data_IF_467276232534
#
_entry.id   IF_467276232534
#
_cell.length_a   1.000
_cell.length_b   1.000
_cell.length_c   1.000
_cell.angle_alpha   90.00
_cell.angle_beta   90.00
_cell.angle_gamma   90.00
#
_symmetry.space_group_name_H-M   'P 1'
#
loop_
_entity.id
_entity.type
_entity.pdbx_description
1 polymer ?
#
# COMPACT_ATOMS: atom_id res chain seq x y z
N UNK A 1 11.10 -13.22 0.79
CA UNK A 1 9.82 -12.95 0.44
C UNK A 1 9.04 -12.97 2.15
N UNK A 2 8.19 -11.64 2.21
CA UNK A 2 7.07 -11.94 2.78
C UNK A 2 6.30 -12.17 2.37
N UNK A 3 5.21 -13.03 3.43
CA UNK A 3 3.91 -13.62 3.06
C UNK A 3 2.99 -12.91 3.30
N UNK A 4 1.97 -13.20 2.68
CA UNK A 4 0.44 -12.52 2.30
C UNK A 4 0.49 -11.67 3.80
N UNK A 5 0.08 -12.95 4.93
CA UNK A 5 -0.29 -12.83 5.98
C UNK A 5 0.34 -11.78 6.60
N UNK A 6 2.11 -11.73 6.85
CA UNK A 6 2.79 -11.11 7.32
C UNK A 6 2.67 -9.40 6.85
N UNK A 7 2.27 -8.99 5.74
CA UNK A 7 1.83 -7.54 5.13
C UNK A 7 0.65 -6.92 5.49
N UNK A 8 -0.52 -8.24 5.68
CA UNK A 8 -1.86 -8.12 5.78
C UNK A 8 -1.43 -7.35 7.65
N UNK A 9 -0.84 -7.88 8.50
CA UNK A 9 -0.39 -8.09 9.67
C UNK A 9 0.18 -6.12 9.98
N UNK A 10 0.78 -6.05 8.84
CA UNK A 10 1.69 -4.96 8.87
C UNK A 10 0.68 -3.68 8.45
N UNK A 11 -0.21 -4.00 7.78
CA UNK A 11 -1.36 -2.88 7.15
C UNK A 11 -2.07 -3.18 8.45
N UNK A 12 -2.35 -3.92 8.90
CA UNK A 12 -3.44 -3.80 10.38
C UNK A 12 -3.08 -2.77 11.43
N UNK A 13 -1.38 -2.90 11.61
CA UNK A 13 -0.75 -2.88 12.43
C UNK A 13 -0.85 -0.80 12.07
N UNK A 14 -0.36 -0.52 10.70
CA UNK A 14 -0.34 1.17 10.25
C UNK A 14 -1.89 1.45 10.33
N UNK A 15 -2.81 0.64 9.89
CA UNK A 15 -4.12 1.17 10.16
C UNK A 15 -4.36 1.66 11.83
N UNK A 16 -4.11 0.46 12.48
CA UNK A 16 -4.14 1.18 13.81
C UNK A 16 -3.08 2.37 14.25
N UNK A 17 -2.34 2.68 13.67
CA UNK A 17 -1.42 3.51 14.30
C UNK A 17 -2.16 4.86 14.23
N UNK A 18 -2.28 5.64 15.64
CA UNK A 18 -2.83 6.98 15.94
C UNK A 18 -2.03 8.33 15.56
N UNK A 19 -1.12 7.76 15.31
CA UNK A 19 0.21 8.76 14.49
C UNK A 19 0.12 8.88 13.29
N UNK A 20 0.10 8.08 12.02
CA UNK A 20 -0.38 8.14 11.02
C UNK A 20 -1.58 7.34 10.53
N UNK A 21 -2.34 8.54 9.86
CA UNK A 21 -3.83 7.46 9.50
C UNK A 21 -3.31 6.69 7.45
N UNK A 22 -3.26 5.72 7.86
CA UNK A 22 -2.89 5.13 6.25
C UNK A 22 -4.65 5.03 5.92
N UNK A 23 -4.42 5.78 4.13
CA UNK A 23 -5.05 6.23 3.94
C UNK A 23 -5.71 5.13 2.81
N UNK A 24 -4.32 4.58 2.06
CA UNK A 24 -4.52 3.57 0.96
C UNK A 24 -3.50 2.46 0.54
N UNK A 25 -3.75 1.32 -0.06
CA UNK A 25 -2.26 0.51 -0.19
C UNK A 25 -2.24 0.72 -1.89
N UNK A 26 -1.18 1.49 -2.85
CA UNK A 26 -0.89 1.00 -4.03
C UNK A 26 -0.16 0.11 -4.31
N UNK A 27 -0.60 -1.18 -5.28
CA UNK A 27 -0.27 -1.98 -5.49
C UNK A 27 0.30 -1.39 -7.15
N UNK A 28 1.82 -1.73 -7.13
CA UNK A 28 2.11 -1.65 -8.96
C UNK A 28 2.44 -3.00 -9.41
N UNK A 29 1.97 -3.22 -10.76
CA UNK A 29 1.72 -5.09 -11.33
C UNK A 29 3.01 -4.60 -12.16
N UNK A 30 4.09 -5.47 -11.72
CA UNK A 30 5.27 -5.10 -13.18
C UNK A 30 5.37 -6.84 -13.53
N UNK A 31 5.04 -6.85 -14.86
CA UNK A 31 5.02 -8.60 -15.66
C UNK A 31 4.98 -9.57 -14.65
N UNK A 32 5.61 -9.80 -13.54
CA UNK A 32 5.65 -10.68 -12.79
C UNK A 32 6.51 -10.84 -11.59
N UNK A 33 6.08 -9.20 -11.13
CA UNK A 33 6.64 -8.84 -9.64
C UNK A 33 5.65 -7.61 -9.15
N UNK A 34 5.33 -7.72 -8.31
CA UNK A 34 4.19 -6.65 -7.66
C UNK A 34 4.78 -5.68 -6.67
N UNK A 35 4.84 -4.88 -6.96
CA UNK A 35 5.69 -3.63 -5.83
C UNK A 35 4.25 -3.20 -4.55
N UNK A 36 4.38 -3.40 -3.65
CA UNK A 36 3.57 -2.90 -2.41
C UNK A 36 4.01 -1.42 -1.95
N UNK A 37 3.40 -0.08 -1.83
CA UNK A 37 3.00 0.79 -1.13
C UNK A 37 2.30 1.42 -0.58
N UNK A 38 2.65 1.49 0.49
CA UNK A 38 1.47 2.53 1.89
C UNK A 38 1.42 3.79 1.38
N UNK A 39 -0.13 3.73 1.78
CA UNK A 39 -0.10 5.29 1.44
C UNK A 39 -1.03 5.92 1.94
N UNK A 40 -0.15 7.37 3.29
CA UNK A 40 -0.99 7.42 4.41
C UNK A 40 -1.20 9.25 3.56
N UNK A 41 -2.73 9.24 4.56
CA UNK A 41 -3.39 10.66 4.61
C UNK A 41 -1.84 11.39 5.48
N UNK A 42 -1.37 13.00 5.45
CA UNK A 42 -0.62 13.77 5.78
C UNK A 42 -1.71 14.84 6.17
N UNK A 43 -1.76 14.49 7.77
CA UNK A 43 -2.67 15.30 8.90
C UNK A 43 -1.72 16.36 8.66
N UNK A 44 -2.52 17.52 7.66
CA UNK A 44 -1.95 19.26 7.08
C UNK A 44 -1.69 19.84 8.60
N UNK A 45 -0.83 19.61 9.38
CA UNK A 45 -0.58 20.87 10.65
C UNK A 45 -0.52 22.09 9.08
N UNK A 46 -1.16 23.08 8.87
CA UNK A 46 -1.38 24.23 8.22
C UNK A 46 -0.36 24.97 8.41
N UNK A 47 0.81 24.45 7.45
CA UNK A 47 1.52 25.36 7.10
C UNK A 47 2.36 24.55 5.75
N UNK A 48 2.50 25.53 4.44
CA UNK A 48 3.28 25.44 3.02
C UNK A 48 1.95 24.64 1.90
N UNK A 49 1.16 25.55 1.66
CA UNK A 49 1.40 25.44 -0.30
C UNK A 49 2.88 24.68 -0.33
N UNK A 50 2.92 24.06 -0.99
CA UNK A 50 3.86 23.63 -2.23
C UNK A 50 3.92 21.74 -2.87
N UNK A 51 3.11 21.32 -3.66
CA UNK A 51 3.57 20.18 -4.24
C UNK A 51 3.37 19.38 -3.90
N UNK A 52 2.36 17.97 -4.36
CA UNK A 52 2.21 16.95 -3.96
C UNK A 52 3.34 16.02 -4.35
N UNK A 53 3.99 15.95 -3.19
CA UNK A 53 5.45 15.10 -3.24
C UNK A 53 4.78 14.09 -1.97
N UNK A 54 4.16 12.93 -2.25
CA UNK A 54 3.38 11.83 -1.51
C UNK A 54 4.71 11.46 -0.96
N UNK A 55 5.27 11.81 0.44
CA UNK A 55 6.30 11.20 1.25
C UNK A 55 5.80 9.37 1.11
N UNK A 56 6.98 9.07 0.00
CA UNK A 56 6.13 7.10 0.72
C UNK A 56 7.39 6.87 1.71
N UNK A 57 6.68 7.57 2.65
CA UNK A 57 7.42 7.09 4.44
C UNK A 57 7.80 5.72 4.49
N UNK A 58 7.28 4.90 3.78
CA UNK A 58 7.58 3.22 3.99
C UNK A 58 8.20 2.76 2.92
N UNK A 59 9.19 2.14 2.93
CA UNK A 59 9.65 1.67 1.93
C UNK A 59 8.83 0.33 0.88
N UNK A 60 9.14 0.44 -0.35
CA UNK A 60 8.03 -0.17 -1.31
C UNK A 60 8.42 -1.77 -0.61
N UNK A 61 7.66 -2.97 -0.93
CA UNK A 61 7.30 -4.54 -0.12
C UNK A 61 7.32 -4.64 -1.94
N UNK A 62 8.20 -5.62 -2.03
CA UNK A 62 8.25 -6.73 -3.48
C UNK A 62 7.49 -8.05 -3.06
N UNK A 63 6.48 -7.68 -3.90
CA UNK A 63 5.83 -9.02 -3.88
C UNK A 63 5.54 -10.48 -4.92
N UNK A 64 5.69 -11.80 -4.90
CA UNK A 64 4.99 -12.26 -5.98
C UNK A 64 3.84 -12.39 -6.60
N UNK A 65 3.33 -12.66 -7.96
CA UNK A 65 1.77 -12.85 -7.91
C UNK A 65 1.00 -13.34 -7.09
N UNK A 66 1.54 -14.50 -6.81
CA UNK A 66 0.42 -15.27 -6.24
C UNK A 66 0.67 -14.79 -4.72
N UNK A 67 1.25 -13.92 -3.67
CA UNK A 67 1.52 -13.35 -2.50
C UNK A 67 0.48 -12.38 -2.76
N UNK A 68 0.22 -11.46 -4.23
CA UNK A 68 -1.07 -10.42 -4.35
C UNK A 68 -1.76 -11.00 -4.67
N UNK A 69 -1.89 -11.85 -5.50
CA UNK A 69 -3.44 -12.47 -5.55
C UNK A 69 -3.86 -13.00 -3.82
N UNK A 70 -3.48 -13.52 -3.25
CA UNK A 70 -3.53 -14.12 -1.59
C UNK A 70 -4.12 -12.50 -1.27
N UNK A 71 -3.07 -11.79 -0.67
CA UNK A 71 -3.42 -10.24 -0.11
C UNK A 71 -4.35 -9.77 -0.28
N UNK A 72 -4.39 -9.69 -1.51
CA UNK A 72 -5.64 -8.90 -1.99
C UNK A 72 -6.61 -9.26 -1.88
N UNK A 73 -6.95 -10.99 -2.06
CA UNK A 73 -8.68 -11.18 -1.42
C UNK A 73 -8.51 -11.19 0.16
N UNK A 74 -7.75 -11.07 1.19
CA UNK A 74 -7.28 -10.99 2.26
C UNK A 74 -7.65 -8.81 2.83
N UNK A 75 -7.08 -8.40 1.69
CA UNK A 75 -7.48 -7.08 1.79
C UNK A 75 -9.15 -6.77 1.87
N UNK A 76 -9.55 -7.35 0.57
CA UNK A 76 -11.06 -6.78 0.36
C UNK A 76 -12.34 -7.51 0.96
N UNK A 77 -11.82 -8.54 1.83
CA UNK A 77 -12.42 -9.83 3.13
C UNK A 77 -11.84 -8.96 4.15
N UNK A 78 -11.27 -7.87 4.40
CA UNK A 78 -11.18 -7.14 5.88
C UNK A 78 -11.20 -5.33 5.11
N UNK A 79 -12.20 -5.55 4.16
CA UNK A 79 -12.51 -4.01 3.52
C UNK A 79 -11.80 -3.11 3.40
N UNK A 80 -10.42 -2.87 3.42
CA UNK A 80 -9.08 -2.32 3.16
C UNK A 80 -9.21 -1.52 1.96
N UNK A 81 -9.62 -0.65 1.36
CA UNK A 81 -9.16 0.28 0.35
C UNK A 81 -7.71 -0.45 -0.39
N UNK A 82 -7.69 -0.79 -1.49
CA UNK A 82 -6.26 -0.48 -2.35
C UNK A 82 -6.67 -0.16 -3.89
N UNK A 83 -5.58 0.84 -4.19
CA UNK A 83 -5.47 0.60 -5.62
C UNK A 83 -4.43 -0.49 -6.08
N UNK A 84 -4.30 -0.86 -7.41
CA UNK A 84 -3.57 -1.52 -8.66
C UNK A 84 -3.31 -0.80 -9.29
N UNK A 85 -1.99 -0.26 -9.60
CA UNK A 85 -1.70 0.50 -11.41
C UNK A 85 -1.04 -1.26 -11.77
N UNK A 86 -1.26 -1.59 -12.89
CA UNK A 86 -0.93 -2.22 -14.45
C UNK A 86 -0.82 -2.18 -15.11
N UNK A 87 0.78 -1.58 -15.34
CA UNK A 87 1.89 -1.56 -16.49
C UNK A 87 1.50 -2.33 -17.44
N UNK A 88 -0.17 -2.11 -18.42
CA UNK A 88 -0.42 -3.01 -19.55
C UNK A 88 0.42 -1.98 -21.24
N UNK A 89 1.73 -2.44 -20.70
CA UNK A 89 2.41 -2.45 -22.52
C UNK A 89 1.49 -2.75 -23.48
N UNK A 90 0.59 -1.84 -24.17
CA UNK A 90 0.11 -2.43 -25.18
C UNK A 90 0.90 -2.47 -26.48
#
# INVERSE_FOLDING_TARGET
MKSASQLLEEVKNERNREDKFLREIQFEVRRNEVTMFFEYEEVQTATQETHYFRKHNHDPEFLDIETFETLKKALDEEGIRYKQRRDMFM
#
